data_IF_675713995214
#
_entry.id   IF_675713995214
#
_cell.length_a   1.000
_cell.length_b   1.000
_cell.length_c   1.000
_cell.angle_alpha   90.00
_cell.angle_beta   90.00
_cell.angle_gamma   90.00
#
_symmetry.space_group_name_H-M   'P 1'
#
loop_
_entity.id
_entity.type
_entity.pdbx_description
1 polymer ?
#
# COMPACT_ATOMS: atom_id res chain seq x y z
N UNK A 1 14.62 10.96 12.34
CA UNK A 1 16.15 10.52 12.40
C UNK A 1 16.74 11.60 12.16
N UNK A 2 18.18 12.02 13.07
CA UNK A 2 18.80 12.46 12.46
C UNK A 2 20.40 11.83 11.94
N UNK A 3 20.51 12.56 10.35
CA UNK A 3 21.66 12.45 9.86
C UNK A 3 22.71 12.99 9.77
N UNK A 4 23.21 14.06 10.59
CA UNK A 4 24.20 15.19 10.73
C UNK A 4 24.03 15.99 10.31
N UNK A 5 24.91 16.53 9.38
CA UNK A 5 25.01 17.20 7.92
C UNK A 5 24.01 17.38 6.88
N UNK A 6 23.37 16.07 7.10
CA UNK A 6 22.16 16.22 5.98
C UNK A 6 21.20 16.45 6.67
N UNK A 7 20.87 17.11 7.85
CA UNK A 7 19.41 17.30 8.79
C UNK A 7 18.76 16.23 9.28
N UNK A 8 17.47 16.24 10.08
CA UNK A 8 16.58 15.65 10.26
C UNK A 8 15.32 15.19 9.02
N UNK A 9 15.31 13.48 8.89
CA UNK A 9 14.41 13.57 8.87
C UNK A 9 12.88 13.46 9.50
N UNK A 10 11.58 13.72 8.99
CA UNK A 10 10.43 13.56 10.00
C UNK A 10 9.78 13.07 9.28
N UNK A 11 9.92 11.79 9.03
CA UNK A 11 9.16 10.74 9.00
C UNK A 11 7.73 11.17 8.30
N UNK A 12 6.77 9.85 7.87
CA UNK A 12 5.32 10.29 7.44
C UNK A 12 4.96 11.13 8.49
N UNK A 13 5.28 11.47 9.57
CA UNK A 13 3.87 11.94 11.05
C UNK A 13 3.14 10.82 11.53
N UNK A 14 2.02 11.35 12.03
CA UNK A 14 1.26 10.41 12.84
C UNK A 14 0.21 9.21 11.86
N UNK A 15 -0.48 9.87 10.80
CA UNK A 15 -0.97 9.16 9.82
C UNK A 15 -0.08 8.85 8.62
N UNK A 16 0.24 7.48 8.89
CA UNK A 16 1.20 6.39 7.72
C UNK A 16 0.38 5.28 6.94
N UNK A 17 -0.35 5.80 6.18
CA UNK A 17 -1.16 5.30 5.27
C UNK A 17 -0.03 4.04 4.90
N UNK A 18 -0.93 2.96 5.05
CA UNK A 18 -0.32 1.37 4.50
C UNK A 18 -0.76 0.48 3.01
N UNK A 19 -1.60 0.93 2.83
CA UNK A 19 -2.72 0.87 1.99
C UNK A 19 -3.80 2.30 1.57
N UNK A 20 -4.07 2.08 0.14
CA UNK A 20 -4.93 2.78 -0.70
C UNK A 20 -5.51 2.55 -1.73
N UNK A 21 -6.74 3.29 -2.04
CA UNK A 21 -7.09 3.11 -3.22
C UNK A 21 -7.56 4.64 -3.86
N UNK A 22 -7.78 4.77 -4.98
CA UNK A 22 -8.42 6.19 -5.71
C UNK A 22 -9.02 6.22 -7.43
N UNK A 23 -10.04 6.53 -7.59
CA UNK A 23 -10.35 6.78 -9.23
C UNK A 23 -9.07 7.62 -9.74
N UNK A 24 -8.57 7.84 -11.07
CA UNK A 24 -7.50 8.10 -11.19
C UNK A 24 -7.56 8.54 -12.92
N UNK A 25 -7.93 9.26 -13.62
CA UNK A 25 -8.34 9.36 -15.09
C UNK A 25 -9.18 8.46 -15.48
N UNK A 26 -10.47 8.20 -15.17
CA UNK A 26 -11.05 7.17 -15.82
C UNK A 26 -11.22 6.21 -15.55
N UNK A 27 -9.66 5.59 -14.61
CA UNK A 27 -9.37 4.29 -14.02
C UNK A 27 -9.67 4.29 -13.03
N UNK A 28 -8.83 3.32 -12.17
CA UNK A 28 -9.15 3.08 -10.76
C UNK A 28 -7.60 2.48 -10.31
N UNK A 29 -6.72 2.77 -9.41
CA UNK A 29 -5.67 2.52 -8.64
C UNK A 29 -5.52 2.11 -7.54
N UNK A 30 -5.06 0.82 -6.89
CA UNK A 30 -5.04 0.78 -5.62
C UNK A 30 -3.15 0.16 -5.17
N UNK A 31 -3.01 0.70 -3.99
CA UNK A 31 -2.18 0.33 -3.55
C UNK A 31 -1.78 -0.28 -2.47
N UNK A 32 -0.66 -0.96 -2.27
CA UNK A 32 -0.31 -1.36 -0.91
C UNK A 32 1.03 -1.18 -0.46
N UNK A 33 1.68 -1.03 0.45
CA UNK A 33 3.26 -1.05 1.04
C UNK A 33 3.68 -2.42 1.13
N UNK A 34 2.75 -3.43 2.09
CA UNK A 34 2.54 -4.43 2.62
C UNK A 34 3.71 -5.48 1.34
N UNK A 35 3.87 -6.79 2.03
CA UNK A 35 4.47 -7.46 1.36
C UNK A 35 5.87 -8.00 1.20
N UNK A 36 6.70 -7.23 2.15
CA UNK A 36 7.71 -6.77 1.44
C UNK A 36 8.80 -8.25 1.94
N UNK A 37 8.11 -8.82 3.27
CA UNK A 37 8.52 -10.44 2.76
C UNK A 37 8.37 -11.41 1.81
N UNK A 38 8.64 -12.37 1.49
CA UNK A 38 8.37 -13.43 0.72
C UNK A 38 7.24 -14.15 1.10
N UNK A 39 7.36 -15.05 2.28
CA UNK A 39 6.32 -15.42 3.20
C UNK A 39 5.34 -14.76 3.11
N UNK A 40 5.28 -13.64 3.29
CA UNK A 40 3.91 -12.57 2.95
C UNK A 40 2.90 -13.54 2.11
N UNK A 41 3.57 -14.07 0.67
CA UNK A 41 2.86 -14.44 -0.32
C UNK A 41 1.95 -15.69 -0.18
N UNK A 42 2.37 -16.51 0.70
CA UNK A 42 1.54 -17.76 1.39
C UNK A 42 0.92 -17.06 2.12
N UNK A 43 0.62 -16.22 2.76
CA UNK A 43 -0.58 -15.64 3.91
C UNK A 43 -1.90 -15.84 3.56
N UNK A 44 -2.70 -16.50 3.84
CA UNK A 44 -3.89 -16.44 3.56
C UNK A 44 -4.92 -14.45 3.58
N UNK A 45 -4.43 -13.85 4.56
CA UNK A 45 -5.21 -12.76 4.54
C UNK A 45 -4.22 -11.74 3.74
N UNK A 46 -2.99 -11.89 4.01
CA UNK A 46 -2.24 -11.14 2.68
C UNK A 46 -2.89 -11.46 0.94
N UNK A 47 -2.79 -12.55 0.69
CA UNK A 47 -3.46 -12.90 -0.30
C UNK A 47 -4.75 -12.41 -0.93
N UNK A 48 -5.49 -12.58 0.56
CA UNK A 48 -6.95 -12.34 0.50
C UNK A 48 -7.12 -10.28 0.28
N UNK A 49 -6.48 -9.54 0.61
CA UNK A 49 -5.90 -8.66 0.63
C UNK A 49 -5.08 -8.01 -0.86
N UNK A 50 -4.67 -8.58 -1.52
CA UNK A 50 -3.90 -8.31 -2.62
C UNK A 50 -5.26 -9.00 -3.37
N UNK A 51 -6.23 -9.96 -3.73
CA UNK A 51 -7.00 -10.64 -4.45
C UNK A 51 -7.97 -9.23 -4.53
N UNK A 52 -8.57 -9.03 -3.69
CA UNK A 52 -9.94 -7.68 -3.19
C UNK A 52 -9.33 -6.10 -4.05
N UNK A 53 -7.77 -5.80 -3.65
CA UNK A 53 -7.47 -4.65 -4.59
C UNK A 53 -7.20 -5.12 -5.86
N UNK A 54 -6.69 -6.00 -6.52
CA UNK A 54 -6.93 -6.20 -7.99
C UNK A 54 -8.37 -6.32 -8.47
N UNK A 55 -8.58 -6.77 -7.86
CA UNK A 55 -10.35 -7.41 -8.44
C UNK A 55 -11.27 -5.71 -8.21
N UNK A 56 -10.85 -5.27 -7.28
CA UNK A 56 -11.32 -3.56 -7.17
C UNK A 56 -10.68 -2.67 -8.07
N UNK A 57 -9.57 -3.04 -8.60
CA UNK A 57 -9.06 -2.02 -9.55
C UNK A 57 -9.81 -2.38 -10.78
N UNK A 58 -9.48 -3.86 -11.65
CA UNK A 58 -10.15 -4.15 -12.36
C UNK A 58 -11.74 -4.32 -12.69
N UNK A 59 -12.45 -4.64 -12.33
CA UNK A 59 -13.83 -3.89 -12.05
C UNK A 59 -14.75 -3.75 -11.51
N UNK A 60 -14.15 -2.39 -10.55
CA UNK A 60 -14.85 -1.67 -9.48
C UNK A 60 -15.73 -1.90 -8.67
N UNK A 61 -16.13 -3.46 -9.11
CA UNK A 61 -16.81 -4.13 -7.58
C UNK A 61 -16.23 -4.02 -6.08
N UNK A 62 -16.83 -4.46 -4.74
CA UNK A 62 -16.83 -3.52 -3.84
C UNK A 62 -17.21 -4.63 -2.79
#
# INVERSE_FOLDING_TARGET
VDWGPRGKGHGMGALHPLAWYHNYDGGRAFYTALGHLPTNFSEPAFLNHLYAGILWAATGKK
#
